data_IF_831579617071
#
_entry.id   IF_831579617071
#
_cell.length_a   1.000
_cell.length_b   1.000
_cell.length_c   1.000
_cell.angle_alpha   90.00
_cell.angle_beta   90.00
_cell.angle_gamma   90.00
#
_symmetry.space_group_name_H-M   'P 1'
#
loop_
_entity.id
_entity.type
_entity.pdbx_description
1 polymer ?
#
# COMPACT_ATOMS: atom_id res chain seq x y z
N UNK A 1 -3.36 -2.31 -22.81
CA UNK A 1 -2.56 -0.99 -22.19
C UNK A 1 -1.14 -1.70 -23.56
N UNK A 2 -0.94 -0.32 -24.19
CA UNK A 2 0.42 -0.74 -24.91
C UNK A 2 1.26 -0.46 -24.38
N UNK A 3 2.91 -1.22 -24.56
CA UNK A 3 4.27 -0.66 -23.53
C UNK A 3 4.27 0.56 -22.97
N UNK A 4 4.31 1.42 -24.03
CA UNK A 4 4.57 2.92 -23.89
C UNK A 4 3.89 3.74 -22.80
N UNK A 5 2.21 3.03 -23.27
CA UNK A 5 1.38 3.97 -21.98
C UNK A 5 1.91 3.40 -20.88
N UNK A 6 2.19 2.47 -20.73
CA UNK A 6 2.49 1.15 -19.64
C UNK A 6 3.60 2.01 -18.60
N UNK A 7 4.73 2.27 -19.20
CA UNK A 7 5.77 2.44 -19.04
C UNK A 7 5.43 4.24 -18.48
N UNK A 8 5.18 5.12 -19.81
CA UNK A 8 5.21 6.52 -19.02
C UNK A 8 3.93 6.89 -17.43
N UNK A 9 2.96 5.65 -17.52
CA UNK A 9 1.85 5.70 -16.16
C UNK A 9 3.04 5.47 -14.89
N UNK A 10 3.33 4.35 -15.53
CA UNK A 10 4.39 3.48 -14.33
C UNK A 10 6.18 4.71 -13.97
N UNK A 11 6.25 5.36 -14.84
CA UNK A 11 7.19 6.66 -14.52
C UNK A 11 6.70 7.62 -13.36
N UNK A 12 5.88 8.14 -14.29
CA UNK A 12 4.76 9.49 -13.42
C UNK A 12 4.58 9.17 -12.02
N UNK A 13 4.17 7.76 -12.11
CA UNK A 13 3.93 7.01 -10.72
C UNK A 13 5.03 7.42 -9.77
N UNK A 14 6.21 6.50 -10.08
CA UNK A 14 7.54 6.69 -9.83
C UNK A 14 8.04 8.13 -8.93
N UNK A 15 7.86 8.95 -10.24
CA UNK A 15 8.29 10.83 -9.75
C UNK A 15 6.95 10.69 -8.96
N UNK A 16 5.93 11.09 -8.57
CA UNK A 16 4.76 11.04 -7.68
C UNK A 16 5.23 10.60 -6.64
N UNK A 17 5.87 9.06 -6.27
CA UNK A 17 5.99 8.25 -5.21
C UNK A 17 7.24 9.08 -4.75
N UNK A 18 8.62 9.51 -5.62
CA UNK A 18 9.48 10.03 -4.95
C UNK A 18 9.41 11.09 -4.15
N UNK A 19 8.34 12.21 -4.89
CA UNK A 19 8.09 13.53 -4.77
C UNK A 19 7.35 13.72 -3.27
N UNK A 20 5.96 12.67 -3.22
CA UNK A 20 5.00 12.28 -2.27
C UNK A 20 5.62 11.77 -0.84
N UNK A 21 6.58 10.76 -1.12
CA UNK A 21 7.70 10.65 0.26
C UNK A 21 8.70 11.59 0.60
N UNK A 22 9.14 12.52 -0.02
CA UNK A 22 9.63 13.39 0.28
C UNK A 22 9.38 14.55 1.17
N UNK A 23 7.92 15.06 0.40
CA UNK A 23 7.21 15.82 1.09
C UNK A 23 6.88 15.44 2.37
N UNK A 24 6.25 14.10 2.39
CA UNK A 24 6.05 13.27 3.70
C UNK A 24 6.71 13.60 4.69
N UNK A 25 8.18 13.24 4.27
CA UNK A 25 8.97 13.25 5.34
C UNK A 25 9.93 14.99 5.86
N UNK A 26 9.51 16.05 4.93
CA UNK A 26 9.62 17.01 5.03
C UNK A 26 8.61 17.98 6.34
N UNK A 27 7.45 17.36 5.96
CA UNK A 27 6.09 18.19 7.07
C UNK A 27 6.54 17.25 8.31
N UNK A 28 6.82 15.86 7.97
CA UNK A 28 7.15 15.27 9.94
C UNK A 28 8.54 15.64 10.54
N UNK A 29 9.41 16.61 9.64
CA UNK A 29 10.70 16.84 10.04
C UNK A 29 11.14 18.76 9.65
N UNK A 30 9.91 18.96 10.27
CA UNK A 30 9.88 20.13 9.49
C UNK A 30 10.99 21.51 10.29
N UNK A 31 11.15 21.24 11.52
CA UNK A 31 11.95 21.88 12.00
C UNK A 31 13.55 21.56 11.59
N UNK A 32 14.08 20.02 11.21
CA UNK A 32 14.85 20.26 10.78
C UNK A 32 15.12 20.31 9.38
N UNK A 33 14.44 20.22 8.08
CA UNK A 33 13.99 20.77 7.05
C UNK A 33 14.02 22.49 6.87
N UNK A 34 13.83 22.90 7.60
CA UNK A 34 13.70 24.65 7.88
C UNK A 34 15.05 24.85 8.06
N UNK A 35 16.04 24.45 9.04
CA UNK A 35 17.07 24.52 9.22
C UNK A 35 18.07 24.63 8.23
N UNK A 36 17.71 23.18 7.21
CA UNK A 36 18.46 23.13 6.22
C UNK A 36 17.78 22.88 5.08
N UNK A 37 17.60 23.70 4.15
CA UNK A 37 16.65 23.62 3.15
C UNK A 37 17.12 22.76 2.02
N UNK A 38 18.29 23.12 1.60
CA UNK A 38 18.91 22.20 0.69
C UNK A 38 19.21 20.60 0.71
N UNK A 39 18.30 20.02 2.03
CA UNK A 39 18.52 18.88 2.15
C UNK A 39 17.18 18.66 1.63
N UNK A 40 16.09 19.02 1.28
CA UNK A 40 14.89 19.20 0.95
C UNK A 40 15.19 18.12 -0.62
N UNK A 41 15.86 18.52 -1.73
CA UNK A 41 16.44 17.82 -2.64
C UNK A 41 17.27 16.90 -2.42
N UNK A 42 18.32 16.59 -1.39
CA UNK A 42 18.82 15.73 -1.45
C UNK A 42 18.39 14.38 -1.09
N UNK A 43 18.13 13.30 -1.91
CA UNK A 43 17.38 11.59 -1.60
C UNK A 43 18.15 10.86 -0.96
N UNK A 44 19.52 10.94 -1.16
CA UNK A 44 20.35 10.05 -0.79
C UNK A 44 20.70 10.23 0.92
N UNK A 45 20.63 11.37 1.68
CA UNK A 45 20.45 11.52 3.45
C UNK A 45 19.03 10.92 4.00
N UNK A 46 18.50 10.03 3.28
CA UNK A 46 16.96 9.56 3.79
C UNK A 46 16.19 10.45 4.34
N UNK A 47 15.21 10.30 5.10
CA UNK A 47 14.22 10.55 5.16
C UNK A 47 12.94 10.35 4.56
N UNK A 48 12.25 9.58 4.16
CA UNK A 48 11.76 9.64 3.00
C UNK A 48 9.85 8.98 3.90
N UNK A 49 8.58 9.36 3.78
CA UNK A 49 7.91 8.63 4.39
C UNK A 49 6.73 7.54 3.31
N UNK A 50 6.92 6.67 3.60
CA UNK A 50 6.07 5.24 2.76
C UNK A 50 4.59 5.97 2.79
N UNK A 51 3.71 6.42 3.47
CA UNK A 51 2.19 6.59 3.68
C UNK A 51 2.16 7.79 2.60
N UNK A 52 2.64 8.94 2.58
CA UNK A 52 2.79 9.94 1.33
C UNK A 52 3.36 9.62 -0.01
N UNK A 53 4.24 8.64 0.18
CA UNK A 53 4.83 7.85 -1.26
C UNK A 53 3.61 7.01 -2.01
N UNK A 54 3.09 6.48 -1.09
CA UNK A 54 1.74 5.35 -1.82
C UNK A 54 0.68 6.52 -2.55
N UNK A 55 0.52 7.70 -1.70
CA UNK A 55 0.08 8.65 -2.16
C UNK A 55 0.58 9.64 -3.04
N UNK A 56 1.50 9.47 -3.12
CA UNK A 56 2.14 10.50 -4.58
C UNK A 56 2.22 9.41 -5.45
N UNK A 57 2.41 8.66 -5.84
CA UNK A 57 2.60 7.00 -6.80
C UNK A 57 0.76 7.56 -7.55
N UNK A 58 0.00 7.41 -6.30
CA UNK A 58 -1.23 7.46 -6.99
C UNK A 58 -1.81 8.37 -7.54
N UNK A 59 -1.46 9.81 -7.30
CA UNK A 59 -1.46 10.69 -8.04
C UNK A 59 -1.28 11.24 -9.38
N UNK A 60 0.43 10.55 -9.24
CA UNK A 60 1.12 10.86 -10.16
C UNK A 60 0.57 9.57 -11.61
N UNK A 61 0.54 8.32 -10.98
CA UNK A 61 -0.29 7.53 -11.96
C UNK A 61 -1.49 7.88 -12.39
N UNK A 62 -2.64 8.36 -12.17
CA UNK A 62 -3.90 8.83 -11.94
C UNK A 62 -3.98 9.82 -12.92
N UNK A 63 -3.23 10.71 -12.75
CA UNK A 63 -2.73 11.97 -13.55
C UNK A 63 -2.19 11.90 -14.90
N UNK A 64 -1.74 11.08 -15.17
CA UNK A 64 -1.07 10.56 -15.97
C UNK A 64 -1.97 9.49 -17.08
N UNK A 65 -2.96 9.33 -16.40
CA UNK A 65 -4.07 7.70 -17.20
C UNK A 65 -5.11 8.98 -17.34
N UNK A 66 -5.02 9.80 -16.70
CA UNK A 66 -6.70 11.02 -17.50
C UNK A 66 -5.88 11.83 -18.54
N UNK A 67 -4.57 11.98 -18.81
CA UNK A 67 -4.05 12.93 -19.90
C UNK A 67 -3.67 11.85 -21.33
N UNK A 68 -3.46 10.38 -20.53
CA UNK A 68 -3.66 9.17 -21.94
C UNK A 68 -5.15 8.85 -21.82
N UNK A 69 -5.93 9.32 -21.22
CA UNK A 69 -7.64 8.44 -21.49
C UNK A 69 -7.44 7.09 -21.23
N UNK A 70 -6.59 6.62 -20.22
CA UNK A 70 -6.89 5.26 -19.98
C UNK A 70 -7.63 5.38 -18.56
N UNK A 71 -8.22 3.94 -18.63
CA UNK A 71 -9.36 3.56 -17.59
C UNK A 71 -8.70 3.27 -16.37
N UNK A 72 -8.49 3.96 -15.01
CA UNK A 72 -7.63 3.83 -13.99
C UNK A 72 -7.85 2.31 -13.71
N UNK A 73 -9.03 2.17 -13.77
CA UNK A 73 -9.68 0.27 -13.63
C UNK A 73 -8.27 -0.61 -13.99
N UNK A 74 -7.82 0.09 -15.20
CA UNK A 74 -7.17 -1.30 -15.78
C UNK A 74 -5.93 -1.11 -15.59
N UNK A 75 -5.15 0.09 -14.67
CA UNK A 75 -3.79 0.41 -13.93
C UNK A 75 -4.19 -0.70 -12.66
N UNK A 76 -4.91 -0.18 -12.03
CA UNK A 76 -5.66 -0.82 -10.76
C UNK A 76 -5.66 -2.26 -10.76
N UNK A 77 -5.86 -2.82 -11.84
CA UNK A 77 -5.84 -4.15 -12.01
C UNK A 77 -4.24 -4.74 -12.10
N UNK A 78 -3.38 -4.34 -12.51
CA UNK A 78 -2.11 -4.53 -13.26
C UNK A 78 -1.71 -3.81 -11.83
N UNK A 79 -1.73 -2.91 -10.93
CA UNK A 79 -0.97 -2.66 -9.33
C UNK A 79 -1.20 -3.99 -8.35
N UNK A 80 -2.26 -4.52 -8.10
CA UNK A 80 -3.46 -5.44 -7.49
C UNK A 80 -2.34 -5.87 -6.34
N UNK A 81 -1.93 -7.03 -7.53
CA UNK A 81 -0.81 -7.89 -6.83
C UNK A 81 0.89 -7.44 -6.48
N UNK A 82 1.19 -7.42 -7.29
CA UNK A 82 2.32 -5.97 -7.33
C UNK A 82 2.40 -5.56 -6.09
N UNK A 83 1.24 -4.59 -5.91
CA UNK A 83 1.58 -3.90 -4.53
C UNK A 83 1.08 -4.58 -3.22
N UNK A 84 0.89 -6.11 -2.82
CA UNK A 84 0.16 -6.93 -1.86
C UNK A 84 2.18 -7.69 -1.98
N UNK A 85 2.84 -7.89 -3.39
CA UNK A 85 4.07 -8.89 -3.06
C UNK A 85 5.09 -7.73 -2.38
N UNK A 86 4.62 -6.27 -3.10
CA UNK A 86 5.94 -5.25 -2.36
C UNK A 86 5.91 -5.20 -1.11
N UNK A 87 4.54 -5.29 -0.57
CA UNK A 87 4.48 -5.03 0.85
C UNK A 87 4.55 -6.21 1.64
N UNK A 88 4.40 -7.21 1.10
CA UNK A 88 4.90 -8.41 1.75
C UNK A 88 6.61 -8.33 1.98
N UNK A 89 7.20 -8.50 0.42
CA UNK A 89 9.19 -8.41 0.89
C UNK A 89 9.37 -6.88 1.60
N UNK A 90 8.48 -6.21 1.35
CA UNK A 90 8.82 -4.55 2.71
C UNK A 90 9.40 -4.86 3.87
N UNK A 91 7.78 -5.57 4.07
CA UNK A 91 7.91 -6.14 6.03
C UNK A 91 9.15 -6.88 6.14
N UNK A 92 9.43 -7.93 5.21
CA UNK A 92 10.77 -8.60 5.24
C UNK A 92 11.78 -7.64 5.19
N UNK A 93 12.23 -6.99 4.39
CA UNK A 93 12.94 -5.95 5.08
C UNK A 93 13.35 -5.21 5.86
N UNK A 94 12.24 -4.45 6.53
CA UNK A 94 11.82 -4.03 7.89
C UNK A 94 12.61 -4.96 8.90
N UNK A 95 12.61 -6.18 8.65
CA UNK A 95 12.77 -7.03 9.62
C UNK A 95 14.12 -7.33 10.15
N UNK A 96 14.92 -7.57 8.95
CA UNK A 96 15.91 -7.81 8.54
C UNK A 96 16.95 -6.74 8.81
N UNK A 97 16.10 -5.43 8.85
CA UNK A 97 17.02 -4.19 9.04
C UNK A 97 16.63 -3.53 10.58
N UNK A 98 16.25 -4.52 11.33
CA UNK A 98 15.91 -4.53 12.70
C UNK A 98 14.87 -3.13 13.20
N UNK A 99 13.57 -2.84 12.51
CA UNK A 99 13.13 -1.26 12.53
C UNK A 99 11.87 -1.85 12.29
N UNK A 100 11.07 -0.88 12.84
CA UNK A 100 9.39 -1.22 12.41
C UNK A 100 8.73 -2.53 13.65
N UNK A 101 9.50 -2.86 14.79
CA UNK A 101 8.94 -3.49 15.57
C UNK A 101 8.06 -3.14 16.45
N UNK A 102 7.46 -3.72 17.58
CA UNK A 102 6.34 -3.65 18.00
C UNK A 102 6.65 -2.84 19.74
N UNK A 103 5.59 -2.69 21.26
CA UNK A 103 5.59 -2.60 21.88
C UNK A 103 6.45 -3.79 22.75
N UNK A 104 6.72 -3.53 24.03
CA UNK A 104 7.11 -4.36 24.43
C UNK A 104 6.63 -6.10 24.87
N UNK A 105 6.71 -6.83 25.09
CA UNK A 105 5.95 -8.21 25.59
C UNK A 105 6.43 -9.57 26.14
N UNK A 106 6.10 -10.12 26.56
CA UNK A 106 6.19 -11.48 27.35
C UNK A 106 5.91 -12.55 27.04
N UNK A 107 5.12 -12.36 25.25
CA UNK A 107 4.71 -14.22 25.07
C UNK A 107 5.83 -14.49 24.73
N UNK A 108 6.00 -16.59 23.97
CA UNK A 108 6.76 -16.59 24.17
C UNK A 108 7.48 -16.76 21.86
N UNK A 109 7.09 -15.98 21.68
CA UNK A 109 7.00 -15.46 20.15
C UNK A 109 7.86 -13.88 20.32
N UNK A 110 7.75 -13.42 21.21
CA UNK A 110 8.29 -11.96 21.38
C UNK A 110 10.02 -11.90 20.94
N UNK A 111 10.53 -11.31 20.90
CA UNK A 111 11.92 -11.20 19.78
C UNK A 111 12.87 -9.87 20.23
N UNK A 112 14.25 -10.10 20.23
CA UNK A 112 15.19 -8.94 21.03
C UNK A 112 15.38 -8.78 19.41
N UNK A 113 15.74 -7.41 19.69
CA UNK A 113 16.02 -6.36 18.19
C UNK A 113 17.16 -6.17 18.65
N UNK A 114 18.00 -5.68 17.38
CA UNK A 114 19.54 -4.95 17.83
C UNK A 114 19.93 -3.74 18.22
N UNK A 115 18.89 -2.73 17.88
CA UNK A 115 19.24 -1.45 18.38
C UNK A 115 18.13 -1.36 19.82
N UNK A 116 17.56 -1.98 20.44
CA UNK A 116 16.94 -2.37 21.95
C UNK A 116 17.97 -2.52 23.21
N UNK A 117 17.46 -1.94 24.63
CA UNK A 117 18.52 -2.33 25.61
C UNK A 117 18.38 -3.87 25.71
N UNK A 118 19.77 -4.10 26.32
CA UNK A 118 19.84 -5.47 26.97
C UNK A 118 18.18 -6.22 27.36
N UNK A 119 18.05 -6.98 27.09
CA UNK A 119 16.93 -7.95 28.22
C UNK A 119 15.61 -7.79 27.47
N UNK A 120 15.11 -6.46 26.60
CA UNK A 120 14.14 -5.82 26.22
C UNK A 120 13.30 -6.67 25.25
N UNK A 121 12.48 -7.64 25.33
CA UNK A 121 11.74 -8.52 23.93
C UNK A 121 10.47 -7.36 23.78
N UNK A 122 10.23 -7.68 22.39
CA UNK A 122 8.98 -6.94 21.72
C UNK A 122 8.68 -7.68 20.34
N UNK A 123 7.23 -7.31 20.33
CA UNK A 123 6.46 -8.07 19.39
C UNK A 123 7.50 -8.09 17.73
N UNK A 124 6.71 -8.73 17.32
CA UNK A 124 7.71 -8.64 15.82
C UNK A 124 6.98 -8.08 15.05
N UNK A 125 6.14 -7.26 14.76
CA UNK A 125 4.97 -6.81 14.03
C UNK A 125 5.32 -6.58 12.60
N UNK A 126 6.72 -6.61 12.12
CA UNK A 126 6.96 -6.69 10.90
C UNK A 126 6.57 -8.13 10.04
N UNK A 127 6.86 -9.09 11.21
CA UNK A 127 6.55 -10.84 10.97
C UNK A 127 5.01 -10.94 10.86
N UNK A 128 3.73 -10.00 11.58
CA UNK A 128 2.69 -10.01 11.53
C UNK A 128 1.97 -9.11 10.41
N UNK A 129 2.66 -8.04 9.75
CA UNK A 129 2.40 -7.83 8.49
C UNK A 129 2.58 -8.58 7.57
N UNK A 130 3.73 -9.32 7.44
CA UNK A 130 4.30 -10.06 6.50
C UNK A 130 3.34 -11.32 6.18
N UNK A 131 2.86 -11.77 7.32
CA UNK A 131 1.87 -12.84 7.14
C UNK A 131 0.43 -12.57 6.93
N UNK A 132 0.28 -11.08 7.33
CA UNK A 132 -1.09 -10.53 6.56
C UNK A 132 -1.26 -10.40 5.17
N UNK A 133 -0.27 -10.11 4.90
CA UNK A 133 -0.10 -9.52 3.41
C UNK A 133 0.10 -10.67 2.47
N UNK A 134 0.55 -11.63 3.24
CA UNK A 134 0.88 -13.26 2.65
C UNK A 134 -0.27 -13.14 2.03
N UNK A 135 -1.30 -13.72 3.16
CA UNK A 135 -2.79 -13.91 3.27
C UNK A 135 -3.39 -13.00 2.11
N UNK A 136 -3.46 -11.38 2.44
CA UNK A 136 -4.03 -11.13 1.49
C UNK A 136 -3.68 -11.14 0.03
N UNK A 137 -2.31 -11.60 -0.09
CA UNK A 137 -1.99 -11.62 -1.73
C UNK A 137 -2.73 -13.04 -1.80
N UNK A 138 -2.62 -13.71 -0.92
CA UNK A 138 -3.38 -15.20 -1.87
C UNK A 138 -4.87 -15.15 -1.72
N UNK A 139 -5.57 -14.42 -1.24
CA UNK A 139 -7.14 -14.37 -1.19
C UNK A 139 -7.36 -13.48 -2.78
N UNK A 140 -6.06 -12.19 -3.23
CA UNK A 140 -6.47 -11.46 -3.92
C UNK A 140 -6.24 -12.54 -5.44
N UNK A 141 -4.90 -13.91 -5.48
CA UNK A 141 -4.94 -14.25 -6.64
C UNK A 141 -5.97 -15.42 -6.49
N UNK A 142 -6.66 -15.67 -5.32
CA UNK A 142 -8.00 -16.43 -5.89
C UNK A 142 -9.03 -16.14 -6.20
N UNK A 143 -9.24 -14.61 -5.78
CA UNK A 143 -10.43 -13.59 -6.24
C UNK A 143 -10.16 -13.43 -7.58
N UNK A 144 -9.23 -13.65 -8.51
CA UNK A 144 -8.60 -13.09 -9.55
C UNK A 144 -9.00 -14.22 -10.54
N UNK A 145 -8.15 -15.60 -9.76
CA UNK A 145 -9.08 -16.90 -10.51
C UNK A 145 -10.69 -16.97 -10.33
N UNK A 146 -10.74 -16.70 -9.12
CA UNK A 146 -12.40 -17.61 -9.34
C UNK A 146 -13.49 -16.10 -10.44
N UNK A 147 -12.95 -14.64 -10.45
CA UNK A 147 -13.58 -13.91 -11.66
C UNK A 147 -13.14 -14.89 -13.30
N UNK A 148 -12.15 -15.04 -13.50
CA UNK A 148 -12.20 -15.48 -14.11
C UNK A 148 -10.75 -15.26 -15.47
N UNK A 149 -10.22 -15.57 -16.03
CA UNK A 149 -9.46 -15.07 -16.94
C UNK A 149 -9.94 -14.43 -18.28
N UNK A 150 -11.08 -14.91 -18.24
CA UNK A 150 -12.23 -13.99 -19.51
C UNK A 150 -12.97 -13.18 -19.65
N UNK A 151 -13.25 -12.55 -17.93
CA UNK A 151 -13.11 -10.99 -17.57
C UNK A 151 -12.28 -9.94 -18.32
N UNK A 152 -13.17 -8.93 -18.55
CA UNK A 152 -12.16 -7.66 -18.57
C UNK A 152 -11.52 -7.04 -17.90
N UNK A 153 -10.10 -6.74 -18.21
CA UNK A 153 -9.20 -5.81 -17.23
C UNK A 153 -9.99 -4.91 -16.41
N UNK A 154 -10.70 -4.26 -17.12
CA UNK A 154 -11.76 -3.25 -16.46
C UNK A 154 -11.94 -3.82 -14.96
N UNK A 155 -12.89 -5.10 -15.16
CA UNK A 155 -13.77 -5.14 -14.11
C UNK A 155 -12.85 -6.50 -13.09
N UNK A 156 -11.76 -6.67 -13.16
CA UNK A 156 -10.98 -7.58 -12.37
C UNK A 156 -10.45 -6.20 -11.66
N UNK A 157 -9.50 -4.83 -12.29
CA UNK A 157 -9.04 -3.74 -11.32
C UNK A 157 -10.25 -3.04 -10.67
N UNK A 158 -11.36 -3.29 -11.08
CA UNK A 158 -12.71 -2.46 -9.86
C UNK A 158 -12.82 -3.48 -9.06
N UNK A 159 -12.71 -4.92 -8.78
CA UNK A 159 -12.73 -5.66 -7.24
C UNK A 159 -11.33 -5.72 -7.00
N UNK A 160 -10.31 -6.12 -7.44
CA UNK A 160 -8.84 -6.52 -6.73
C UNK A 160 -8.31 -5.12 -6.01
N UNK A 161 -8.19 -3.60 -6.79
CA UNK A 161 -7.54 -3.13 -6.21
C UNK A 161 -8.30 -2.60 -5.09
N UNK A 162 -9.52 -2.12 -4.94
CA UNK A 162 -10.54 -1.89 -3.59
C UNK A 162 -10.83 -2.75 -2.65
N UNK A 163 -10.21 -3.94 -3.00
CA UNK A 163 -10.21 -5.12 -2.21
C UNK A 163 -8.87 -5.10 -1.18
N UNK A 164 -7.94 -4.59 -2.12
CA UNK A 164 -6.83 -4.67 -1.64
C UNK A 164 -6.45 -3.84 -0.19
N UNK A 165 -7.12 -2.11 -0.71
CA UNK A 165 -6.85 -0.94 -0.04
C UNK A 165 -7.86 -1.58 1.04
N UNK A 166 -9.27 -2.16 0.98
CA UNK A 166 -9.76 -2.06 2.39
C UNK A 166 -8.73 -3.75 3.22
N UNK A 167 -8.12 -4.46 2.39
CA UNK A 167 -7.70 -5.49 3.53
C UNK A 167 -6.02 -4.82 4.07
N UNK A 168 -5.73 -4.36 3.49
CA UNK A 168 -3.93 -3.79 3.53
C UNK A 168 -4.94 -2.66 4.99
N UNK A 169 -5.85 -1.55 5.05
CA UNK A 169 -6.57 -0.86 5.88
C UNK A 169 -6.88 -1.84 7.60
N UNK A 170 -7.85 -2.99 6.96
CA UNK A 170 -7.81 -3.86 8.23
C UNK A 170 -6.89 -4.70 9.08
N UNK A 171 -5.87 -4.93 7.89
CA UNK A 171 -4.64 -5.59 8.54
C UNK A 171 -3.61 -4.80 9.53
N UNK A 172 -4.25 -3.30 8.85
CA UNK A 172 -3.47 -2.47 9.67
C UNK A 172 -3.89 -1.86 10.66
N UNK A 173 -5.34 -1.83 10.74
CA UNK A 173 -5.83 -1.37 12.05
C UNK A 173 -5.46 -2.35 13.00
N UNK A 174 -5.35 -3.64 12.40
CA UNK A 174 -5.47 -5.06 13.35
C UNK A 174 -3.95 -4.96 13.77
N UNK A 175 -3.17 -4.93 13.76
CA UNK A 175 -1.46 -4.58 13.86
C UNK A 175 -0.84 -3.61 14.49
N UNK A 176 -1.32 -1.93 13.97
CA UNK A 176 -1.02 -1.10 14.68
C UNK A 176 -1.14 -0.98 16.09
N UNK A 177 -1.87 -0.99 16.88
CA UNK A 177 -1.89 -1.11 18.05
C UNK A 177 -0.54 -1.74 18.62
N UNK A 178 -0.29 -2.70 18.45
CA UNK A 178 1.29 -3.69 18.96
C UNK A 178 2.49 -3.12 18.41
N UNK A 179 2.58 -1.94 17.78
CA UNK A 179 3.64 -1.36 17.00
C UNK A 179 4.08 -0.29 17.94
N UNK A 180 5.19 -0.08 18.34
CA UNK A 180 5.99 1.17 18.95
C UNK A 180 6.39 1.72 18.03
N UNK A 181 5.61 2.68 18.25
CA UNK A 181 5.90 3.96 17.17
C UNK A 181 6.32 5.45 18.41
N UNK A 182 7.58 5.94 18.20
CA UNK A 182 7.60 7.49 18.70
C UNK A 182 6.97 8.62 18.79
N UNK A 183 6.14 8.45 17.64
CA UNK A 183 5.47 9.60 17.32
C UNK A 183 3.75 9.78 16.65
N UNK A 184 2.93 10.08 18.08
CA UNK A 184 1.74 9.53 17.70
C UNK A 184 0.97 10.26 17.21
N UNK A 185 1.22 11.67 16.22
CA UNK A 185 0.74 11.77 14.64
C UNK A 185 0.83 11.30 13.80
N UNK A 186 1.90 10.17 13.65
CA UNK A 186 2.00 9.22 12.27
C UNK A 186 1.14 8.36 12.48
N UNK A 187 0.99 7.53 13.82
CA UNK A 187 -0.35 6.50 14.10
C UNK A 187 -1.67 7.06 13.45
N UNK A 188 -2.20 8.36 14.12
CA UNK A 188 -3.40 9.08 13.69
C UNK A 188 -3.06 9.36 12.46
N UNK A 189 -2.33 10.18 11.81
CA UNK A 189 -2.79 9.90 10.12
C UNK A 189 -1.85 9.09 9.22
N UNK A 190 -1.79 7.59 9.76
CA UNK A 190 -1.62 6.56 8.73
C UNK A 190 -3.27 5.96 9.26
N UNK A 191 -3.95 6.20 10.17
CA UNK A 191 -5.45 5.73 10.45
C UNK A 191 -6.10 6.35 9.40
N UNK A 192 -6.30 7.23 9.61
CA UNK A 192 -6.79 8.04 8.99
C UNK A 192 -6.96 7.94 7.08
N UNK A 193 -5.37 8.28 6.72
CA UNK A 193 -5.32 7.77 5.48
C UNK A 193 -5.88 6.63 4.75
N UNK A 194 -5.44 5.38 5.74
CA UNK A 194 -5.90 4.03 5.23
C UNK A 194 -7.28 3.59 5.28
N UNK A 195 -7.74 4.61 6.64
CA UNK A 195 -9.10 4.62 6.68
C UNK A 195 -10.06 5.57 5.70
N UNK A 196 -9.68 6.09 4.89
CA UNK A 196 -10.20 7.14 3.79
C UNK A 196 -10.19 6.48 2.61
N UNK A 197 -9.03 5.48 2.58
CA UNK A 197 -7.99 4.50 1.37
C UNK A 197 -9.48 3.33 0.89
N UNK A 198 -9.81 2.46 2.69
CA UNK A 198 -10.68 1.89 2.60
C UNK A 198 -12.09 2.08 2.05
N UNK A 199 -12.43 3.25 2.75
CA UNK A 199 -13.82 3.67 2.16
C UNK A 199 -13.88 4.29 0.78
N UNK A 200 -12.73 4.78 -0.03
CA UNK A 200 -12.85 5.00 -1.32
C UNK A 200 -12.89 3.68 -2.01
N UNK A 201 -12.22 2.39 -1.25
CA UNK A 201 -12.04 1.49 -2.22
C UNK A 201 -14.06 0.66 -1.64
N UNK A 202 -14.53 0.63 -1.01
CA UNK A 202 -15.76 0.19 0.02
C UNK A 202 -16.78 0.84 -1.46
N UNK A 203 -16.60 2.51 -1.77
CA UNK A 203 -17.78 3.09 -2.26
C UNK A 203 -17.04 2.49 -4.11
N UNK A 204 -16.39 2.49 -4.31
CA UNK A 204 -15.55 2.04 -5.38
C UNK A 204 -16.22 0.32 -5.94
N UNK A 205 -16.10 -0.05 -5.46
CA UNK A 205 -16.88 -2.14 -4.80
C UNK A 205 -18.13 -1.51 -5.29
N UNK A 206 -18.84 -0.64 -4.37
CA UNK A 206 -20.24 -0.76 -4.61
C UNK A 206 -20.91 -0.37 -5.41
N UNK A 207 -19.97 1.07 -6.57
CA UNK A 207 -20.49 1.18 -7.72
C UNK A 207 -20.13 0.55 -9.09
N UNK A 208 -19.01 -0.09 -9.18
CA UNK A 208 -18.88 -1.72 -9.92
C UNK A 208 -19.58 -2.74 -9.59
N UNK A 209 -20.18 -3.02 -8.51
CA UNK A 209 -20.62 -4.13 -7.98
C UNK A 209 -22.18 -4.38 -9.08
N UNK A 210 -22.93 -3.70 -9.98
CA UNK A 210 -23.70 -4.01 -10.36
C UNK A 210 -23.21 -3.95 -11.75
N UNK A 211 -22.27 -3.57 -12.29
CA UNK A 211 -21.72 -4.01 -13.73
C UNK A 211 -20.88 -5.14 -13.71
N UNK A 212 -20.22 -5.77 -12.53
CA UNK A 212 -19.58 -7.18 -12.11
C UNK A 212 -20.92 -8.23 -12.40
N UNK A 213 -21.88 -7.94 -12.23
CA UNK A 213 -23.26 -9.06 -11.77
C UNK A 213 -23.41 -8.77 -12.64
N UNK A 214 -23.98 -7.55 -14.36
CA UNK A 214 -24.51 -8.11 -15.50
C UNK A 214 -23.22 -8.77 -16.44
N UNK A 215 -22.01 -8.54 -16.57
CA UNK A 215 -21.28 -9.38 -16.70
C UNK A 215 -21.14 -10.58 -16.60
N UNK A 216 -20.98 -11.29 -15.33
CA UNK A 216 -21.02 -12.56 -15.15
C UNK A 216 -22.25 -13.41 -15.82
N UNK A 217 -23.46 -12.49 -15.53
CA UNK A 217 -24.88 -13.33 -16.34
C UNK A 217 -24.47 -13.56 -17.59
N UNK A 218 -23.47 -12.46 -18.52
CA UNK A 218 -23.11 -12.41 -19.91
C UNK A 218 -22.62 -13.92 -20.20
N UNK A 219 -21.62 -13.63 -19.73
CA UNK A 219 -20.67 -14.47 -19.69
C UNK A 219 -20.87 -15.72 -19.74
N UNK A 220 -21.86 -16.23 -18.79
CA UNK A 220 -22.55 -17.39 -18.31
C UNK A 220 -23.45 -17.91 -19.28
N UNK A 221 -23.48 -16.97 -20.09
CA UNK A 221 -24.76 -17.31 -21.69
C UNK A 221 -24.05 -17.59 -23.09
N UNK A 222 -22.79 -17.89 -22.92
CA UNK A 222 -22.21 -17.86 -24.10
C UNK A 222 -21.81 -19.42 -23.98
N UNK A 223 -22.28 -20.42 -24.99
CA UNK A 223 -22.51 -21.37 -25.08
C UNK A 223 -20.59 -22.20 -25.40
#
# INVERSE_FOLDING_TARGET
LDEDRAVTILLWGLVGLYVGARLGAVYDHWDYFSAHPWRIVSPWEGGLSAITAFAGAGIGAAWRCHRLKVPLETVAEAASLPAAVTETLGRWGCFLNGCCYGVETTPPWGMHFPFDPEGVVRHPTQIYYALGELGLLLLLMGVERWIGKGSERRVRGAVLWPLFMVGYALLRWSVDPWRHENVPTIHLMGFFLTGTAALAGLVWLGATWSDFRKCRKEGSSRP
#
